data_IF_585974827886
#
_entry.id   IF_585974827886
#
_cell.length_a   1.000
_cell.length_b   1.000
_cell.length_c   1.000
_cell.angle_alpha   90.00
_cell.angle_beta   90.00
_cell.angle_gamma   90.00
#
_symmetry.space_group_name_H-M   'P 1'
#
loop_
_entity.id
_entity.type
_entity.pdbx_description
1 polymer ?
#
# COMPACT_ATOMS: atom_id res chain seq x y z
N UNK A 1 -10.96 1.78 57.10
CA UNK A 1 -10.79 0.62 56.29
C UNK A 1 -11.33 1.24 55.25
N UNK A 2 -10.56 1.90 54.19
CA UNK A 2 -10.62 2.98 52.91
C UNK A 2 -11.14 1.96 52.07
N UNK A 3 -12.44 1.85 51.79
CA UNK A 3 -12.39 0.82 50.01
C UNK A 3 -12.40 1.77 49.27
N UNK A 4 -11.23 1.50 48.64
CA UNK A 4 -10.58 1.97 47.15
C UNK A 4 -11.79 1.22 45.85
N UNK A 5 -12.87 1.63 45.67
CA UNK A 5 -13.66 1.20 44.24
C UNK A 5 -12.64 1.46 43.46
N UNK A 6 -11.98 0.16 42.90
CA UNK A 6 -11.52 0.39 41.53
C UNK A 6 -12.74 0.49 40.13
N UNK A 7 -12.66 2.04 39.50
CA UNK A 7 -13.20 1.91 38.42
C UNK A 7 -13.24 0.61 38.11
N UNK A 8 -14.35 0.00 37.17
CA UNK A 8 -13.97 -0.89 36.06
C UNK A 8 -13.44 -0.23 35.09
N UNK A 9 -12.19 -0.74 34.31
CA UNK A 9 -11.27 -0.06 33.19
C UNK A 9 -12.52 -1.08 32.01
N UNK A 10 -12.88 -0.05 31.19
CA UNK A 10 -13.88 0.00 30.30
C UNK A 10 -12.86 -0.30 29.40
N UNK A 11 -12.94 -1.39 28.52
CA UNK A 11 -12.30 -1.72 27.34
C UNK A 11 -12.05 -0.72 26.11
N UNK A 12 -11.24 0.46 26.40
CA UNK A 12 -11.79 0.98 24.77
C UNK A 12 -11.58 0.07 23.63
N UNK A 13 -13.42 0.24 23.01
CA UNK A 13 -13.69 0.12 22.19
C UNK A 13 -12.47 0.66 21.34
N UNK A 14 -11.84 0.16 20.52
CA UNK A 14 -11.41 0.77 19.69
C UNK A 14 -12.26 1.42 18.81
N UNK A 15 -12.74 2.15 18.19
CA UNK A 15 -13.19 2.69 17.24
C UNK A 15 -13.00 2.30 15.82
N UNK A 16 -13.46 1.00 15.35
CA UNK A 16 -13.04 0.43 14.35
C UNK A 16 -13.88 1.44 12.92
N UNK A 17 -12.61 2.11 12.33
CA UNK A 17 -13.03 2.74 11.14
C UNK A 17 -13.91 2.04 10.24
N UNK A 18 -14.97 2.44 9.65
CA UNK A 18 -15.49 1.77 8.85
C UNK A 18 -15.70 2.44 7.48
N UNK A 19 -14.25 2.27 6.43
CA UNK A 19 -14.56 2.60 5.20
C UNK A 19 -15.93 1.95 4.35
N UNK A 20 -16.75 1.19 4.44
CA UNK A 20 -17.37 1.42 3.71
C UNK A 20 -17.19 0.47 2.12
N UNK A 21 -17.52 0.65 1.67
CA UNK A 21 -17.55 0.44 0.43
C UNK A 21 -16.55 1.39 -0.78
N UNK A 22 -15.86 1.96 0.11
CA UNK A 22 -15.37 3.04 -0.75
C UNK A 22 -13.55 2.43 -0.86
N UNK A 23 -13.50 2.92 -2.10
CA UNK A 23 -12.28 2.04 -3.33
C UNK A 23 -11.98 3.67 -4.16
N UNK A 24 -10.80 2.83 -4.57
CA UNK A 24 -10.29 3.68 -6.19
C UNK A 24 -10.39 3.44 -7.43
N UNK A 25 -10.72 3.51 -8.05
CA UNK A 25 -10.29 3.24 -9.26
C UNK A 25 -9.78 4.24 -10.12
N UNK A 26 -9.25 3.87 -11.43
CA UNK A 26 -8.20 4.34 -12.24
C UNK A 26 -8.44 3.69 -13.48
N UNK A 27 -7.99 3.55 -14.36
CA UNK A 27 -7.71 2.92 -15.57
C UNK A 27 -8.49 1.46 -15.39
N UNK A 28 -9.36 1.05 -16.45
CA UNK A 28 -9.78 -0.06 -16.31
C UNK A 28 -8.42 -1.71 -16.32
N UNK A 29 -7.12 -1.12 -17.08
CA UNK A 29 -6.33 -2.49 -17.06
C UNK A 29 -6.32 -2.80 -15.59
N UNK A 30 -6.18 -2.22 -14.53
CA UNK A 30 -5.82 -1.71 -12.93
C UNK A 30 -6.85 -2.37 -12.38
N UNK A 31 -6.54 -3.30 -11.43
CA UNK A 31 -7.30 -3.90 -10.04
C UNK A 31 -7.84 -2.64 -9.33
N UNK A 32 -9.13 -2.85 -8.50
CA UNK A 32 -9.68 -1.57 -7.99
C UNK A 32 -8.84 -1.56 -6.81
N UNK A 33 -8.56 -1.17 -5.91
CA UNK A 33 -8.19 -0.58 -4.46
C UNK A 33 -9.34 -0.04 -3.61
N UNK A 34 -9.68 -1.29 -2.62
CA UNK A 34 -10.63 -1.39 -1.67
C UNK A 34 -10.10 -1.12 -0.34
N UNK A 35 -10.52 0.34 0.01
CA UNK A 35 -9.60 1.08 1.24
C UNK A 35 -9.71 0.28 2.41
N UNK A 36 -10.94 -1.00 2.79
CA UNK A 36 -10.99 -1.56 4.01
C UNK A 36 -9.80 -2.70 3.73
N UNK A 37 -10.12 -3.30 2.85
CA UNK A 37 -9.13 -4.22 2.51
C UNK A 37 -7.44 -3.50 2.84
N UNK A 38 -7.33 -2.22 2.98
CA UNK A 38 -5.78 -1.48 2.35
C UNK A 38 -5.40 -1.08 3.57
N UNK A 39 -6.34 -0.92 4.81
CA UNK A 39 -6.68 -0.41 6.28
C UNK A 39 -6.40 -2.11 6.94
N UNK A 40 -7.03 -3.23 6.09
CA UNK A 40 -6.62 -4.38 7.08
C UNK A 40 -5.03 -5.23 6.86
N UNK A 41 -4.76 -4.94 5.39
CA UNK A 41 -3.41 -5.36 5.18
C UNK A 41 -2.44 -4.69 6.00
N UNK A 42 -2.54 -2.96 5.99
CA UNK A 42 -1.16 -2.58 6.28
C UNK A 42 -1.75 -2.09 7.95
N UNK A 43 -2.61 -2.92 8.65
CA UNK A 43 -2.61 -2.74 9.84
C UNK A 43 -2.73 -1.34 10.04
N UNK A 44 -3.73 -0.36 9.56
CA UNK A 44 -3.84 0.78 10.07
C UNK A 44 -4.94 1.01 10.99
N UNK A 45 -4.75 1.80 12.19
CA UNK A 45 -5.34 2.14 13.05
C UNK A 45 -6.82 3.03 12.62
N UNK A 46 -7.07 3.27 14.08
CA UNK A 46 -8.89 4.19 14.23
C UNK A 46 -7.91 5.87 13.61
N UNK A 47 -6.90 6.22 13.95
CA UNK A 47 -6.58 7.59 13.78
C UNK A 47 -6.63 8.34 12.26
N UNK A 48 -6.13 7.35 11.64
CA UNK A 48 -6.17 7.24 9.92
C UNK A 48 -7.94 7.32 9.41
N UNK A 49 -7.95 8.66 9.49
CA UNK A 49 -9.95 8.49 8.39
C UNK A 49 -10.20 8.09 7.23
N UNK A 50 -11.10 7.60 6.96
CA UNK A 50 -11.53 7.16 5.68
C UNK A 50 -10.76 8.24 4.22
N UNK A 51 -11.22 9.24 4.80
CA UNK A 51 -10.87 10.77 3.86
C UNK A 51 -9.61 10.41 3.88
N UNK A 52 -8.68 10.81 4.90
CA UNK A 52 -6.86 10.59 4.83
C UNK A 52 -6.59 9.53 3.90
N UNK A 53 -6.83 8.20 4.22
CA UNK A 53 -6.94 7.02 3.85
C UNK A 53 -6.83 7.31 1.94
N UNK A 54 -8.25 7.62 1.62
CA UNK A 54 -8.33 7.92 0.02
C UNK A 54 -7.78 8.63 -1.02
N UNK A 55 -7.34 10.21 -0.23
CA UNK A 55 -6.36 10.73 -0.30
C UNK A 55 -4.52 10.16 -0.68
N UNK A 56 -4.21 9.57 0.93
CA UNK A 56 -2.92 9.20 0.19
C UNK A 56 -3.10 7.63 -0.54
N UNK A 57 -4.36 6.66 -0.74
CA UNK A 57 -4.70 6.10 -1.99
C UNK A 57 -4.48 6.02 -3.40
N UNK A 58 -5.21 7.58 -3.77
CA UNK A 58 -5.13 8.11 -4.81
C UNK A 58 -3.81 8.45 -5.29
N UNK A 59 -3.25 8.99 -4.77
CA UNK A 59 -1.47 9.59 -5.09
C UNK A 59 -0.29 8.06 -5.35
N UNK A 60 -0.61 7.18 -4.32
CA UNK A 60 0.00 5.87 -4.64
C UNK A 60 -0.46 5.03 -6.10
N UNK A 61 -2.11 5.35 -6.29
CA UNK A 61 -2.54 4.42 -7.70
C UNK A 61 -2.01 5.72 -8.51
N UNK A 62 -1.93 6.89 -8.24
CA UNK A 62 -1.03 7.51 -9.39
C UNK A 62 -0.02 7.30 -9.39
N UNK A 63 1.12 7.27 -8.77
CA UNK A 63 2.44 7.18 -8.89
C UNK A 63 2.98 5.37 -8.97
N UNK A 64 2.32 4.56 -9.14
CA UNK A 64 2.07 2.90 -9.35
C UNK A 64 2.28 3.33 -10.75
N UNK A 65 0.75 3.58 -11.26
CA UNK A 65 0.06 3.50 -12.73
C UNK A 65 1.24 4.62 -13.47
N UNK A 66 2.00 5.67 -12.64
CA UNK A 66 2.74 6.17 -13.50
C UNK A 66 4.17 5.99 -14.35
N UNK A 67 4.70 5.05 -12.82
CA UNK A 67 6.06 3.91 -13.28
C UNK A 67 5.64 2.93 -13.76
N UNK A 68 4.17 2.35 -14.20
CA UNK A 68 3.94 1.21 -15.18
C UNK A 68 3.38 1.73 -16.59
N UNK A 69 3.12 2.86 -16.16
CA UNK A 69 2.18 3.49 -17.63
C UNK A 69 2.83 2.89 -19.31
N UNK A 70 4.54 2.58 -19.40
CA UNK A 70 5.09 2.06 -20.92
C UNK A 70 4.98 1.15 -21.04
N UNK A 71 4.97 0.50 -19.89
CA UNK A 71 4.77 -1.36 -19.71
C UNK A 71 3.13 -1.79 -20.28
N UNK A 72 2.51 -1.03 -19.26
CA UNK A 72 0.99 -1.15 -19.38
C UNK A 72 0.53 -1.04 -21.28
N UNK A 73 1.24 -0.16 -21.86
CA UNK A 73 0.84 0.40 -23.04
C UNK A 73 1.32 -0.88 -23.73
N UNK A 74 2.68 -1.21 -23.78
CA UNK A 74 2.99 -2.53 -24.75
C UNK A 74 2.47 -3.87 -24.17
N UNK A 75 1.08 -4.39 -23.18
CA UNK A 75 0.38 -5.29 -22.39
C UNK A 75 -0.46 -4.76 -23.75
N UNK A 76 -1.33 -3.71 -23.62
CA UNK A 76 -2.46 -3.27 -24.68
C UNK A 76 -2.11 -3.37 -25.74
N UNK A 77 -0.96 -3.08 -26.23
CA UNK A 77 -0.50 -3.40 -27.76
C UNK A 77 -0.60 -4.97 -28.41
N UNK A 78 0.05 -5.49 -27.38
CA UNK A 78 -0.64 -7.35 -27.33
C UNK A 78 -1.96 -7.86 -27.27
N UNK A 79 -2.48 -7.07 -27.13
CA UNK A 79 -4.31 -7.22 -27.07
C UNK A 79 -4.48 -7.48 -25.48
N UNK A 80 -4.00 -7.29 -24.56
CA UNK A 80 -4.26 -7.44 -23.06
C UNK A 80 -4.69 -6.45 -22.30
N UNK A 81 -5.82 -6.99 -22.10
CA UNK A 81 -7.11 -6.09 -21.66
C UNK A 81 -7.38 -5.79 -20.12
N UNK A 82 -6.65 -6.28 -18.76
CA UNK A 82 -6.66 -6.63 -18.13
C UNK A 82 -4.95 -7.06 -17.30
N UNK A 83 -4.81 -6.44 -16.11
CA UNK A 83 -3.20 -7.02 -15.38
C UNK A 83 -3.93 -8.38 -14.93
N UNK A 84 -4.66 -8.79 -14.48
CA UNK A 84 -5.16 -10.35 -14.52
C UNK A 84 -4.68 -11.22 -15.21
N UNK A 85 -4.89 -10.69 -16.89
CA UNK A 85 -4.55 -11.63 -18.04
C UNK A 85 -3.98 -11.32 -18.63
N UNK A 86 -2.51 -11.05 -18.28
CA UNK A 86 -0.92 -10.63 -18.70
C UNK A 86 -0.52 -12.17 -18.49
N UNK A 87 -0.20 -12.59 -19.21
CA UNK A 87 0.93 -13.99 -19.04
C UNK A 87 2.64 -13.41 -18.69
N UNK A 88 3.27 -14.31 -17.75
CA UNK A 88 4.87 -14.31 -18.01
C UNK A 88 5.60 -14.49 -19.39
N UNK A 89 6.57 -13.77 -19.95
CA UNK A 89 6.92 -14.01 -21.15
C UNK A 89 7.45 -15.72 -21.18
N UNK A 90 6.85 -15.91 -22.77
CA UNK A 90 7.39 -16.96 -23.41
C UNK A 90 6.43 -18.14 -22.17
N UNK A 91 5.05 -17.80 -21.53
CA UNK A 91 4.47 -18.67 -20.73
C UNK A 91 3.24 -18.64 -21.30
N UNK A 92 2.38 -19.99 -21.41
CA UNK A 92 1.11 -20.30 -21.74
C UNK A 92 0.23 -20.04 -21.20
N UNK A 93 0.47 -20.07 -19.61
CA UNK A 93 -0.50 -19.72 -18.47
C UNK A 93 -0.12 -18.53 -18.01
N UNK A 94 -1.39 -18.03 -17.04
CA UNK A 94 -1.04 -16.66 -16.47
C UNK A 94 -0.75 -17.50 -15.17
N UNK A 95 0.46 -16.94 -14.40
CA UNK A 95 0.77 -17.23 -13.07
C UNK A 95 0.25 -17.09 -11.99
N UNK A 96 -0.53 -17.54 -11.10
CA UNK A 96 -1.42 -17.76 -10.22
C UNK A 96 -0.65 -17.62 -8.90
N UNK A 97 -1.07 -17.46 -7.68
CA UNK A 97 -1.56 -17.73 -6.54
C UNK A 97 -2.24 -18.31 -5.96
N UNK A 98 -3.00 -18.59 -5.18
CA UNK A 98 -4.50 -18.98 -4.36
C UNK A 98 -5.86 -18.62 -5.23
N UNK A 99 -5.45 -19.09 -6.67
CA UNK A 99 -6.74 -18.52 -7.69
C UNK A 99 -6.60 -16.97 -7.94
N UNK A 100 -5.37 -16.41 -7.70
CA UNK A 100 -5.20 -14.70 -8.21
C UNK A 100 -3.70 -14.60 -8.77
N UNK A 101 -3.96 -13.83 -9.84
CA UNK A 101 -2.68 -13.47 -10.36
C UNK A 101 -1.64 -13.03 -9.45
N UNK A 102 -0.28 -13.16 -9.74
CA UNK A 102 0.72 -12.82 -8.82
C UNK A 102 1.08 -11.50 -9.19
N UNK A 103 0.52 -10.83 -10.58
CA UNK A 103 0.91 -9.29 -10.76
C UNK A 103 -0.20 -8.16 -10.22
N UNK A 104 -1.62 -8.88 -9.98
CA UNK A 104 -2.84 -7.73 -9.67
C UNK A 104 -2.33 -7.88 -7.89
N UNK A 105 -1.74 -9.40 -7.56
CA UNK A 105 -1.49 -8.90 -6.24
C UNK A 105 0.08 -8.04 -5.64
N UNK A 106 1.02 -8.21 -6.63
CA UNK A 106 2.23 -7.37 -6.48
C UNK A 106 1.79 -5.46 -6.94
N UNK A 107 0.88 -5.49 -7.85
CA UNK A 107 0.29 -4.09 -7.94
C UNK A 107 -0.69 -3.65 -6.78
N UNK A 108 -1.13 -4.43 -6.38
CA UNK A 108 -1.93 -4.47 -4.85
C UNK A 108 -0.66 -3.48 -3.49
N UNK A 109 0.22 -4.85 -3.54
CA UNK A 109 1.33 -4.41 -2.42
C UNK A 109 2.20 -3.91 -2.70
N UNK A 110 2.31 -2.78 -3.87
CA UNK A 110 3.10 -1.75 -4.30
C UNK A 110 2.21 -0.85 -4.14
N UNK A 111 1.21 -0.15 -4.20
CA UNK A 111 -0.12 0.73 -3.43
C UNK A 111 -0.05 0.64 -2.27
N UNK A 112 -0.22 -0.33 -1.49
CA UNK A 112 -0.47 -0.66 -0.08
C UNK A 112 0.92 0.12 0.75
N UNK A 113 2.06 -0.49 0.16
CA UNK A 113 3.67 0.13 0.96
C UNK A 113 3.61 1.35 0.76
N UNK A 114 3.32 1.99 -0.54
CA UNK A 114 3.44 3.42 -0.71
C UNK A 114 2.44 4.29 -0.18
N UNK A 115 1.10 3.59 0.06
CA UNK A 115 -0.22 4.30 0.97
C UNK A 115 0.34 4.61 2.31
N UNK A 116 0.52 3.42 2.89
CA UNK A 116 1.54 3.92 4.51
C UNK A 116 2.82 4.54 4.22
N UNK A 117 3.49 4.63 3.68
CA UNK A 117 4.14 5.79 4.14
C UNK A 117 4.28 6.54 3.66
N UNK A 118 3.78 7.41 3.02
CA UNK A 118 2.53 8.83 2.52
C UNK A 118 2.14 8.85 4.04
N UNK A 119 0.82 7.94 4.37
CA UNK A 119 0.61 8.32 5.91
C UNK A 119 1.59 8.33 6.81
N UNK A 120 2.41 7.78 7.14
CA UNK A 120 3.30 7.82 7.92
C UNK A 120 4.40 9.58 7.83
N UNK A 121 4.68 9.85 6.33
CA UNK A 121 5.22 11.13 6.44
C UNK A 121 4.66 12.31 6.42
N UNK A 122 3.42 11.84 6.35
CA UNK A 122 1.90 13.01 7.07
C UNK A 122 2.21 13.17 8.09
N UNK A 123 2.48 12.01 9.41
CA UNK A 123 2.66 12.25 10.72
C UNK A 123 4.18 12.48 10.97
N UNK A 124 4.95 12.86 10.43
CA UNK A 124 6.78 13.12 11.25
C UNK A 124 6.42 14.43 11.08
N UNK A 125 6.01 14.72 10.54
CA UNK A 125 5.50 16.57 10.41
C UNK A 125 5.62 17.32 11.73
N UNK A 126 4.65 16.72 12.11
CA UNK A 126 3.92 17.43 13.44
C UNK A 126 4.15 16.92 14.80
N UNK A 127 5.55 16.25 15.23
CA UNK A 127 6.11 16.15 16.19
C UNK A 127 7.76 16.61 16.55
N UNK A 128 8.03 17.87 17.11
CA UNK A 128 8.95 18.74 17.36
C UNK A 128 9.20 18.58 18.50
N UNK A 129 9.37 17.48 19.23
CA UNK A 129 10.18 17.52 20.60
C UNK A 129 11.17 16.51 20.58
N UNK A 130 12.32 16.73 21.89
CA UNK A 130 13.00 15.67 22.06
C UNK A 130 12.63 13.93 22.09
N UNK A 131 11.77 13.25 22.15
CA UNK A 131 11.05 12.55 22.18
C UNK A 131 10.94 11.83 21.20
N UNK A 132 9.65 12.86 20.21
CA UNK A 132 9.92 12.98 18.46
C UNK A 132 11.48 12.79 18.11
N UNK A 133 12.32 13.51 18.45
CA UNK A 133 14.07 12.61 17.38
C UNK A 133 13.75 11.39 17.58
N UNK A 134 14.08 10.87 18.43
CA UNK A 134 14.04 8.99 18.27
C UNK A 134 12.67 8.77 17.54
N UNK A 135 11.58 9.25 17.92
CA UNK A 135 10.47 8.25 17.04
C UNK A 135 10.33 8.61 15.78
N UNK A 136 11.06 10.11 15.42
CA UNK A 136 11.21 10.54 13.82
C UNK A 136 12.05 9.63 13.06
N UNK A 137 13.03 9.10 13.46
CA UNK A 137 14.39 8.06 13.33
C UNK A 137 13.62 6.58 13.03
N UNK A 138 12.89 6.22 13.77
CA UNK A 138 12.04 4.69 13.72
C UNK A 138 11.11 5.11 12.28
N UNK A 139 10.70 6.07 12.32
CA UNK A 139 9.15 6.22 11.26
C UNK A 139 10.11 6.31 9.81
N UNK A 140 11.09 7.12 10.32
CA UNK A 140 11.88 7.01 8.90
C UNK A 140 12.49 5.80 7.91
N UNK A 141 12.97 5.23 8.96
CA UNK A 141 13.39 3.68 9.01
C UNK A 141 12.40 3.04 8.11
N UNK A 142 11.10 3.34 8.83
CA UNK A 142 10.09 2.11 8.80
C UNK A 142 9.00 3.14 7.12
N UNK A 143 9.39 4.59 6.45
CA UNK A 143 9.40 5.15 5.48
C UNK A 143 10.07 4.74 4.47
N UNK A 144 11.04 4.50 4.68
CA UNK A 144 12.39 3.67 3.64
C UNK A 144 12.15 2.69 3.29
N UNK A 145 11.75 1.73 4.17
CA UNK A 145 11.68 0.26 3.88
C UNK A 145 10.24 0.15 3.21
N UNK A 146 9.17 0.86 3.39
CA UNK A 146 7.80 0.71 2.89
C UNK A 146 8.33 1.56 1.45
N UNK A 147 8.87 2.17 0.99
CA UNK A 147 9.19 2.86 -0.05
C UNK A 147 9.96 1.72 -0.95
N UNK A 148 11.13 0.79 -0.60
CA UNK A 148 11.76 -0.22 -1.10
C UNK A 148 10.79 -0.85 -1.68
N UNK A 149 9.97 -1.85 -0.53
CA UNK A 149 8.75 -2.72 -0.99
C UNK A 149 7.97 -2.22 -2.09
N UNK A 150 7.38 -1.09 -2.25
CA UNK A 150 6.70 -0.49 -2.84
C UNK A 150 7.33 -0.45 -4.51
N UNK A 151 8.51 -0.18 -4.41
CA UNK A 151 9.56 -0.05 -5.54
C UNK A 151 9.83 -1.61 -6.05
N UNK A 152 9.91 -2.83 -5.30
CA UNK A 152 10.69 -4.10 -5.81
C UNK A 152 9.24 -4.30 -6.16
N UNK A 153 8.02 -4.09 -5.99
CA UNK A 153 6.80 -4.67 -6.31
C UNK A 153 6.65 -4.37 -7.80
N UNK A 154 6.91 -2.73 -7.66
CA UNK A 154 6.95 -2.22 -9.60
C UNK A 154 7.76 -3.24 -9.94
N UNK A 155 8.87 -3.35 -9.68
CA UNK A 155 10.07 -3.81 -10.58
C UNK A 155 9.89 -5.31 -10.80
N UNK A 156 9.54 -6.02 -9.95
CA UNK A 156 8.57 -7.42 -10.18
C UNK A 156 7.53 -7.29 -11.18
N UNK A 157 6.86 -6.19 -11.32
CA UNK A 157 5.80 -6.33 -12.22
C UNK A 157 6.68 -5.92 -13.72
N UNK A 158 7.65 -5.33 -13.82
CA UNK A 158 8.54 -4.76 -14.99
C UNK A 158 9.63 -6.27 -15.68
N UNK A 159 9.63 -7.19 -14.58
CA UNK A 159 10.46 -8.24 -14.61
C UNK A 159 11.83 -7.65 -14.58
N UNK A 160 12.41 -6.66 -13.75
CA UNK A 160 13.67 -5.98 -13.67
C UNK A 160 13.89 -6.39 -12.39
N UNK A 161 15.44 -7.21 -12.30
CA UNK A 161 16.29 -7.65 -10.65
C UNK A 161 16.22 -6.49 -10.17
N UNK A 162 15.89 -6.69 -8.95
CA UNK A 162 15.75 -6.42 -7.90
C UNK A 162 17.33 -5.32 -7.66
N UNK A 163 18.40 -6.22 -7.68
CA UNK A 163 19.61 -5.55 -7.15
C UNK A 163 20.70 -4.85 -7.52
N UNK A 164 20.85 -4.71 -8.55
CA UNK A 164 21.50 -3.94 -9.64
C UNK A 164 21.89 -2.53 -9.89
N UNK A 165 20.88 -1.41 -8.93
CA UNK A 165 20.49 -0.09 -8.37
C UNK A 165 21.41 0.67 -7.22
N UNK A 166 22.16 -0.60 -6.42
CA UNK A 166 22.79 -0.15 -5.10
C UNK A 166 24.28 -0.44 -5.35
N UNK A 167 24.81 -0.47 -6.70
CA UNK A 167 26.67 -0.07 -6.75
C UNK A 167 27.00 0.59 -8.04
N UNK A 168 26.16 2.17 -8.12
CA UNK A 168 26.85 3.07 -8.40
C UNK A 168 26.81 4.57 -7.43
#
# INVERSE_FOLDING_TARGET
>A
MSLIATEPVRPVTQDTINDGDAKVTSHAFWPVIVLSALRRAMRLDGQVTTDRLMDKAIEAVAHVNGQLADWRGGQEQRGVVLLSDVKSEGADEIDQINGESVLVWRYRRAVYSITKALLIEGYRDIDTTREGEKHAEALSSQIDTLWRDGRWAIRDILGVNRGLAELV
#
